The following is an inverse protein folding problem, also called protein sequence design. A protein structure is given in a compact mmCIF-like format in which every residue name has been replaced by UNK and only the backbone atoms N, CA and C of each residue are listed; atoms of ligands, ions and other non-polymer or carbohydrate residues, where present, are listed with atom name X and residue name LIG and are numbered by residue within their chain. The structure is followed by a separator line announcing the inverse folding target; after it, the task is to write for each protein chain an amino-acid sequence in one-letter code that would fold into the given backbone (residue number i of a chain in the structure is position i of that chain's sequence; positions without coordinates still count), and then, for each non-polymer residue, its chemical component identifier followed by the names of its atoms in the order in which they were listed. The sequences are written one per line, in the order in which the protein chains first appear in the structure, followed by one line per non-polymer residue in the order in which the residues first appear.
data_IF_100483687600
#
_entry.id   IF_100483687600
#
_cell.length_a   1.000
_cell.length_b   1.000
_cell.length_c   1.000
_cell.angle_alpha   90.00
_cell.angle_beta   90.00
_cell.angle_gamma   90.00
#
_symmetry.space_group_name_H-M   'P 1'
#
loop_
_entity.id
_entity.type
_entity.pdbx_description
1 polymer ?
#
# COMPACT_ATOMS: atom_id res chain seq x y z
N UNK A 1 -50.25 -41.79 20.27
CA UNK A 1 -48.72 -42.68 19.40
C UNK A 1 -47.67 -41.43 18.97
N UNK A 2 -47.03 -40.61 20.43
CA UNK A 2 -46.02 -39.51 19.85
C UNK A 2 -45.00 -40.72 19.42
N UNK A 3 -44.56 -40.38 17.99
CA UNK A 3 -43.41 -40.98 17.49
C UNK A 3 -42.25 -40.10 17.75
N UNK A 4 -41.18 -40.27 18.70
CA UNK A 4 -39.86 -39.67 18.93
C UNK A 4 -39.04 -39.69 17.97
N UNK A 5 -38.69 -38.91 17.08
CA UNK A 5 -37.82 -38.48 16.05
C UNK A 5 -36.55 -38.26 16.56
N UNK A 6 -35.57 -39.26 17.36
CA UNK A 6 -34.54 -39.29 17.08
C UNK A 6 -33.56 -38.95 16.44
N UNK A 7 -32.86 -37.36 16.29
CA UNK A 7 -32.29 -36.78 15.75
C UNK A 7 -30.88 -37.17 15.82
N UNK A 8 -29.94 -37.91 15.39
CA UNK A 8 -28.82 -38.50 15.48
C UNK A 8 -27.83 -37.41 15.24
N UNK A 9 -27.02 -37.18 16.31
CA UNK A 9 -26.08 -36.07 16.28
C UNK A 9 -25.05 -36.62 15.39
N UNK A 10 -25.25 -35.53 14.81
CA UNK A 10 -24.24 -35.35 13.21
C UNK A 10 -22.81 -35.50 13.51
N UNK A 11 -21.98 -36.28 12.53
CA UNK A 11 -20.43 -36.73 12.75
C UNK A 11 -20.11 -35.32 13.07
N UNK A 12 -19.38 -35.34 14.28
CA UNK A 12 -18.56 -34.48 14.85
C UNK A 12 -17.25 -34.66 14.27
N UNK A 13 -17.17 -32.89 13.43
CA UNK A 13 -15.93 -33.32 12.42
C UNK A 13 -14.42 -32.73 13.74
N UNK A 14 -14.36 -33.63 14.04
CA UNK A 14 -12.96 -33.39 15.02
C UNK A 14 -12.17 -34.62 14.19
N UNK A 15 -11.48 -34.04 13.07
CA UNK A 15 -10.27 -34.08 12.48
C UNK A 15 -9.15 -34.39 13.07
N UNK A 16 -9.10 -35.92 13.55
CA UNK A 16 -7.83 -36.26 13.57
C UNK A 16 -6.38 -36.06 12.47
N UNK A 17 -5.73 -35.35 12.61
CA UNK A 17 -4.95 -34.98 11.13
C UNK A 17 -3.71 -36.24 11.97
N UNK A 18 -3.74 -37.30 10.43
CA UNK A 18 -2.23 -37.67 10.78
C UNK A 18 -1.10 -36.88 11.03
N UNK A 19 0.05 -37.79 11.50
CA UNK A 19 0.95 -36.78 12.29
C UNK A 19 1.95 -36.16 10.69
N UNK A 20 1.94 -36.57 9.41
CA UNK A 20 1.99 -36.29 7.95
C UNK A 20 1.84 -34.93 7.25
N UNK A 21 0.08 -35.11 8.05
CA UNK A 21 -0.52 -33.94 7.36
C UNK A 21 -0.17 -32.68 8.53
N UNK A 22 0.19 -32.82 9.81
CA UNK A 22 0.29 -31.59 10.76
C UNK A 22 1.77 -31.15 10.28
N UNK A 23 2.66 -32.09 9.83
CA UNK A 23 4.01 -32.24 9.30
C UNK A 23 3.98 -31.29 7.78
N UNK A 24 2.85 -31.39 7.24
CA UNK A 24 2.33 -31.05 5.78
C UNK A 24 1.94 -29.66 6.36
N UNK A 25 1.29 -29.32 6.95
CA UNK A 25 0.34 -28.29 7.32
C UNK A 25 1.75 -26.81 8.13
N UNK A 26 2.42 -27.73 8.89
CA UNK A 26 3.47 -26.39 9.78
C UNK A 26 4.22 -26.24 8.64
N UNK A 27 5.17 -27.14 7.40
CA UNK A 27 6.09 -26.21 6.52
C UNK A 27 4.97 -25.72 5.87
N UNK A 28 3.85 -25.92 5.07
CA UNK A 28 3.36 -25.13 4.55
C UNK A 28 2.93 -23.73 5.06
N UNK A 29 2.44 -23.43 6.49
CA UNK A 29 2.75 -22.35 7.21
C UNK A 29 3.64 -21.45 7.19
N UNK A 30 5.11 -22.05 7.43
CA UNK A 30 6.22 -21.46 7.68
C UNK A 30 6.83 -20.98 6.10
N UNK A 31 6.76 -21.36 5.08
CA UNK A 31 6.50 -21.33 3.60
C UNK A 31 5.67 -19.96 3.39
N UNK A 32 4.51 -19.85 3.76
CA UNK A 32 3.73 -18.87 3.67
C UNK A 32 3.88 -17.62 4.54
N UNK A 33 4.84 -17.84 5.88
CA UNK A 33 5.09 -16.82 6.69
C UNK A 33 6.38 -16.38 6.11
N UNK A 34 7.39 -17.59 5.23
CA UNK A 34 8.22 -16.50 4.77
C UNK A 34 8.46 -15.57 3.79
N UNK A 35 7.38 -16.28 2.31
CA UNK A 35 6.74 -15.46 1.50
C UNK A 35 5.98 -14.01 1.79
N UNK A 36 5.33 -14.46 2.75
CA UNK A 36 4.90 -12.64 3.22
C UNK A 36 5.62 -12.07 3.98
N UNK A 37 6.92 -12.50 4.45
CA UNK A 37 8.03 -11.57 4.75
C UNK A 37 8.47 -10.76 3.71
N UNK A 38 9.01 -11.84 2.53
CA UNK A 38 9.48 -11.22 1.31
C UNK A 38 8.86 -10.28 0.83
N UNK A 39 7.14 -10.66 0.61
CA UNK A 39 6.42 -9.41 -0.31
C UNK A 39 6.27 -8.69 0.92
N UNK A 40 6.02 -8.04 1.67
CA UNK A 40 6.27 -7.55 2.43
C UNK A 40 7.14 -6.36 2.51
N UNK A 41 8.40 -7.11 2.67
CA UNK A 41 9.91 -5.78 2.37
C UNK A 41 9.48 -5.66 0.89
N UNK A 42 9.30 -6.25 0.14
CA UNK A 42 9.22 -5.91 -1.83
C UNK A 42 8.26 -4.64 -1.83
N UNK A 43 6.76 -4.70 -0.74
CA UNK A 43 5.97 -3.62 -1.01
C UNK A 43 6.75 -2.42 -0.43
N UNK A 44 7.33 -3.12 0.91
CA UNK A 44 7.80 -1.46 1.20
C UNK A 44 8.80 -0.99 0.79
N UNK A 45 9.24 -1.59 -0.96
CA UNK A 45 10.45 -0.81 -1.64
C UNK A 45 9.52 0.24 -2.52
N UNK A 46 8.22 0.08 -2.59
CA UNK A 46 7.53 1.05 -3.37
C UNK A 46 7.22 2.07 -2.83
N UNK A 47 6.78 2.07 -0.94
CA UNK A 47 6.83 3.10 -1.03
C UNK A 47 8.11 3.78 0.11
N UNK A 48 8.69 4.21 -0.24
CA UNK A 48 10.76 4.79 0.11
C UNK A 48 10.29 5.47 1.16
N UNK A 49 10.58 5.02 2.49
CA UNK A 49 11.02 5.93 3.57
C UNK A 49 11.35 7.71 3.27
N UNK A 50 10.80 8.55 4.36
CA UNK A 50 11.12 9.94 4.06
C UNK A 50 10.09 10.62 4.65
N UNK A 51 10.17 11.98 4.87
CA UNK A 51 9.54 13.05 5.10
C UNK A 51 8.70 13.72 3.70
N UNK A 52 7.56 14.13 3.16
CA UNK A 52 7.27 14.85 2.52
C UNK A 52 6.42 15.92 3.21
N UNK A 53 6.59 17.27 2.38
CA UNK A 53 6.40 18.52 3.31
C UNK A 53 5.56 18.81 3.93
N UNK A 54 5.63 18.82 4.93
CA UNK A 54 4.84 20.00 6.18
C UNK A 54 3.52 20.44 5.70
N UNK A 55 3.74 20.89 4.65
CA UNK A 55 2.62 22.07 3.85
C UNK A 55 1.49 21.46 3.32
N UNK A 56 1.42 20.57 3.13
CA UNK A 56 0.68 19.08 2.22
C UNK A 56 -0.08 18.80 3.31
N UNK A 57 0.57 18.73 4.87
CA UNK A 57 -0.62 18.39 6.14
C UNK A 57 -1.26 16.47 6.05
N UNK A 58 -0.47 15.68 5.57
CA UNK A 58 -0.71 14.63 4.84
C UNK A 58 -0.87 14.02 5.80
N UNK A 59 -2.02 12.96 6.10
CA UNK A 59 -1.99 11.37 7.05
C UNK A 59 -1.11 10.30 6.80
N UNK A 60 -0.39 9.53 7.56
CA UNK A 60 0.38 8.75 7.28
C UNK A 60 0.05 8.00 6.38
N UNK A 61 -1.20 7.10 5.72
CA UNK A 61 -1.48 6.61 4.56
C UNK A 61 -1.50 7.55 3.08
N UNK A 62 -1.87 8.96 3.44
CA UNK A 62 -2.19 9.57 1.98
C UNK A 62 -0.47 10.09 1.83
N UNK A 63 0.53 10.11 2.90
CA UNK A 63 2.02 10.54 2.61
C UNK A 63 2.71 8.91 1.77
N UNK A 64 2.42 7.94 2.71
CA UNK A 64 2.85 6.47 1.78
C UNK A 64 2.05 6.19 0.30
N UNK A 65 1.03 6.97 0.28
CA UNK A 65 0.77 6.48 -1.60
C UNK A 65 1.21 7.82 -2.23
N UNK A 66 1.43 9.02 -2.05
CA UNK A 66 2.14 9.92 -2.23
C UNK A 66 3.37 9.53 -2.71
N UNK A 67 4.60 9.24 -1.70
CA UNK A 67 5.60 8.87 -1.89
C UNK A 67 6.10 7.51 -3.06
N UNK A 68 4.74 6.56 -2.99
CA UNK A 68 4.88 5.53 -4.13
C UNK A 68 4.73 6.13 -5.31
N UNK A 69 3.99 7.07 -5.94
CA UNK A 69 3.85 7.72 -6.84
C UNK A 69 4.72 8.93 -7.17
N UNK A 70 5.39 9.30 -6.40
CA UNK A 70 6.73 10.22 -6.54
C UNK A 70 7.46 8.86 -6.78
N UNK A 71 8.18 8.01 -6.67
CA UNK A 71 9.26 7.14 -6.85
C UNK A 71 8.90 6.68 -8.03
N UNK A 72 7.59 5.51 -8.13
CA UNK A 72 7.33 5.12 -9.17
C UNK A 72 6.61 5.28 -10.49
N UNK A 73 6.15 6.91 -10.32
CA UNK A 73 5.29 7.66 -11.23
C UNK A 73 4.47 6.81 -11.79
N UNK A 74 3.87 5.49 -11.53
CA UNK A 74 2.62 4.80 -12.16
C UNK A 74 2.17 3.85 -11.12
N UNK A 75 1.42 3.39 -10.81
CA UNK A 75 1.12 2.19 -9.77
C UNK A 75 -0.40 1.65 -10.15
N UNK A 76 -0.22 0.45 -10.07
CA UNK A 76 -1.60 -0.60 -10.07
C UNK A 76 -2.63 0.28 -8.69
N UNK A 77 -3.78 -0.18 -8.80
CA UNK A 77 -4.58 0.15 -7.40
C UNK A 77 -4.09 -1.15 -6.56
N UNK A 78 -3.84 -1.88 -6.89
CA UNK A 78 -3.59 -3.04 -5.65
C UNK A 78 -2.14 -2.80 -5.24
N UNK A 79 -1.29 -2.07 -6.09
CA UNK A 79 0.26 -2.22 -5.80
C UNK A 79 0.39 -0.84 -4.25
N UNK A 80 -0.79 0.09 -5.09
CA UNK A 80 -1.02 1.18 -3.52
C UNK A 80 -1.63 1.26 -2.43
N UNK A 81 -2.36 0.41 -2.54
CA UNK A 81 -2.87 -0.72 -1.32
C UNK A 81 -2.44 -1.34 -0.56
N UNK A 82 -1.25 -1.78 -0.97
CA UNK A 82 0.08 -2.71 -0.10
C UNK A 82 0.97 -1.76 -0.06
N UNK A 83 1.18 -0.59 -0.97
CA UNK A 83 2.35 0.44 -0.75
C UNK A 83 1.96 1.18 0.67
N UNK A 84 0.42 1.68 0.78
CA UNK A 84 -0.01 2.41 2.22
C UNK A 84 -0.17 1.50 3.14
N UNK A 85 -0.30 0.17 3.12
CA UNK A 85 -0.48 -0.78 4.33
C UNK A 85 0.48 -2.10 4.72
N UNK A 86 1.93 -1.83 4.43
CA UNK A 86 2.77 -2.85 4.26
C UNK A 86 2.82 -3.63 5.78
N UNK A 87 2.45 -2.89 6.43
CA UNK A 87 2.66 -3.22 7.81
C UNK A 87 1.60 -4.19 8.17
N UNK A 88 0.01 -3.90 7.81
CA UNK A 88 -1.22 -4.75 8.02
C UNK A 88 -0.99 -6.14 7.32
N UNK A 89 -1.83 -7.14 8.12
CA UNK A 89 -2.13 -8.47 7.52
C UNK A 89 -2.89 -8.64 6.77
N UNK A 90 -3.19 -9.34 5.35
CA UNK A 90 -3.76 -9.17 4.23
C UNK A 90 -5.31 -9.24 4.55
N UNK A 91 -5.59 -10.06 5.58
CA UNK A 91 -6.89 -10.17 5.85
C UNK A 91 -7.94 -9.04 6.25
N UNK A 92 -6.88 -7.77 6.83
CA UNK A 92 -6.78 -6.68 7.27
C UNK A 92 -6.92 -5.73 6.66
N UNK A 93 -6.34 -5.52 5.77
CA UNK A 93 -6.03 -4.81 4.61
C UNK A 93 -7.53 -3.56 4.17
N UNK A 94 -7.66 -2.76 4.10
CA UNK A 94 -8.89 -1.93 3.98
C UNK A 94 -9.56 -2.30 2.34
N UNK A 95 -10.57 -1.82 2.44
CA UNK A 95 -11.15 -2.43 0.68
C UNK A 95 -10.35 -1.67 -0.54
N UNK A 96 -10.40 -2.23 -1.16
CA UNK A 96 -9.39 -1.60 -2.96
C UNK A 96 -9.95 -0.30 -2.69
N UNK A 97 -11.65 -0.13 -2.51
CA UNK A 97 -12.21 0.82 -2.82
C UNK A 97 -11.36 2.52 -1.93
N UNK A 98 -10.81 1.81 -0.80
CA UNK A 98 -10.06 3.16 -0.03
C UNK A 98 -9.15 3.69 -0.88
N UNK A 99 -8.39 3.41 -1.38
CA UNK A 99 -7.43 3.34 -2.27
C UNK A 99 -7.95 5.11 -3.16
N UNK A 100 -9.51 4.95 -3.81
CA UNK A 100 -9.63 6.22 -4.16
C UNK A 100 -9.78 7.22 -3.26
N UNK A 101 -10.76 7.18 -2.31
CA UNK A 101 -10.93 7.84 -1.09
C UNK A 101 -9.76 8.70 -0.69
N UNK A 102 -8.38 7.68 -0.65
CA UNK A 102 -7.46 8.44 -0.48
C UNK A 102 -6.54 9.41 -1.74
N UNK A 103 -6.47 8.80 -2.73
CA UNK A 103 -6.85 9.86 -3.73
C UNK A 103 -7.08 11.22 -3.91
N UNK A 104 -8.78 11.10 -3.70
CA UNK A 104 -9.54 12.17 -3.79
C UNK A 104 -9.25 12.99 -2.98
N UNK A 105 -9.00 12.52 -1.31
CA UNK A 105 -7.94 13.60 -0.67
C UNK A 105 -6.45 13.94 -0.85
N UNK A 106 -6.06 13.11 -1.06
CA UNK A 106 -4.88 13.72 -1.94
C UNK A 106 -4.82 14.81 -2.81
N UNK A 107 -5.48 14.65 -3.95
CA UNK A 107 -5.92 15.74 -4.54
C UNK A 107 -6.20 16.72 -4.43
N UNK A 108 -7.59 17.18 -3.75
CA UNK A 108 -7.49 18.09 -2.66
C UNK A 108 -6.28 18.86 -1.99
N UNK A 109 -5.48 18.38 -1.78
CA UNK A 109 -4.36 18.69 -0.73
C UNK A 109 -3.23 19.29 -2.05
N UNK A 110 -3.10 18.50 -2.91
CA UNK A 110 -2.20 18.77 -3.79
C UNK A 110 -2.52 19.86 -5.10
N UNK A 111 -3.94 19.97 -5.17
CA UNK A 111 -4.60 20.88 -6.10
C UNK A 111 -3.85 22.81 -5.89
N UNK A 112 -4.00 23.20 -4.42
CA UNK A 112 -3.49 24.40 -3.86
C UNK A 112 -1.79 24.65 -4.97
N UNK A 113 -1.27 23.52 -5.00
CA UNK A 113 0.31 23.65 -5.12
C UNK A 113 0.28 23.53 -7.12
N UNK A 114 -0.97 23.13 -7.58
CA UNK A 114 -0.62 22.76 -9.17
C UNK A 114 -0.48 21.66 -9.58
N UNK A 115 -0.47 20.46 -8.30
CA UNK A 115 0.22 19.17 -8.59
C UNK A 115 -0.84 18.15 -8.88
N UNK A 116 -0.83 17.43 -9.69
CA UNK A 116 -2.19 16.37 -10.10
C UNK A 116 -1.33 15.20 -10.13
N UNK A 117 -2.86 14.10 -9.60
CA UNK A 117 -2.54 12.43 -9.92
C UNK A 117 -3.73 12.42 -10.88
N UNK A 118 -3.65 11.47 -11.73
CA UNK A 118 -4.53 11.55 -12.78
C UNK A 118 -4.85 9.77 -12.79
N UNK A 119 -5.82 9.29 -13.75
CA UNK A 119 -6.42 7.90 -13.80
C UNK A 119 -6.32 7.79 -14.96
N UNK A 120 -5.39 6.56 -15.28
CA UNK A 120 -5.29 6.34 -16.88
C UNK A 120 -6.60 5.84 -17.69
N UNK A 121 -6.59 5.98 -18.67
CA UNK A 121 -8.35 5.61 -19.56
C UNK A 121 -8.89 4.38 -18.79
N UNK A 122 -7.62 3.56 -18.86
CA UNK A 122 -8.24 2.17 -18.50
C UNK A 122 -8.79 1.54 -17.25
N UNK A 123 -8.69 3.01 -16.51
CA UNK A 123 -8.73 2.38 -14.67
C UNK A 123 -7.97 2.31 -14.14
N UNK A 124 -7.23 1.20 -14.50
CA UNK A 124 -6.67 0.42 -13.30
C UNK A 124 -5.23 1.30 -13.10
N UNK A 125 -5.35 2.17 -12.11
CA UNK A 125 -4.45 2.76 -11.07
C UNK A 125 -4.65 4.17 -11.13
N UNK A 126 -3.23 5.04 -10.33
CA UNK A 126 -2.71 6.48 -10.58
C UNK A 126 -1.64 6.45 -11.10
N UNK A 127 -1.25 7.71 -11.60
CA UNK A 127 -0.13 7.96 -12.13
C UNK A 127 -0.08 9.19 -11.92
N UNK A 128 1.43 9.49 -11.65
CA UNK A 128 1.96 11.52 -11.51
C UNK A 128 2.87 11.60 -12.76
N UNK A 129 2.40 12.61 -13.34
CA UNK A 129 3.17 13.39 -14.28
C UNK A 129 4.96 13.53 -13.95
N UNK A 130 5.84 13.75 -14.72
CA UNK A 130 7.09 13.66 -14.36
C UNK A 130 7.02 15.94 -14.02
N UNK A 131 6.50 16.07 -15.04
CA UNK A 131 6.20 17.95 -14.08
C UNK A 131 5.32 18.06 -13.10
N UNK A 132 4.64 17.01 -12.65
CA UNK A 132 4.02 17.07 -11.16
C UNK A 132 4.79 16.38 -10.02
N UNK A 133 5.87 15.47 -10.82
CA UNK A 133 6.75 15.16 -9.82
C UNK A 133 7.96 16.32 -9.35
N UNK A 134 8.46 16.82 -10.41
CA UNK A 134 8.85 18.26 -10.25
C UNK A 134 8.58 19.43 -9.47
N UNK A 135 7.29 19.27 -9.70
CA UNK A 135 6.82 20.66 -8.63
C UNK A 135 6.70 20.02 -7.22
N UNK A 136 6.08 18.93 -6.99
CA UNK A 136 6.52 17.97 -5.77
C UNK A 136 8.15 18.21 -5.26
N UNK A 137 9.10 17.84 -5.99
CA UNK A 137 10.46 18.18 -5.64
C UNK A 137 10.77 19.83 -5.72
N UNK A 138 10.70 20.85 -6.07
CA UNK A 138 10.21 22.21 -5.60
C UNK A 138 9.64 22.44 -4.30
N UNK A 139 8.28 22.16 -3.95
CA UNK A 139 7.82 22.20 -2.50
C UNK A 139 8.92 21.47 -1.66
N UNK A 140 9.63 20.07 -1.93
CA UNK A 140 10.81 19.71 -0.57
C UNK A 140 11.79 20.61 -0.61
N UNK A 141 11.77 21.06 -1.62
CA UNK A 141 13.75 22.08 -1.74
C UNK A 141 13.14 23.12 -0.78
N UNK A 142 11.96 23.98 -1.37
CA UNK A 142 11.61 25.19 -0.58
C UNK A 142 11.25 24.84 1.17
N UNK A 143 10.71 23.99 1.55
CA UNK A 143 10.77 23.52 2.95
C UNK A 143 11.88 23.48 3.64
N UNK A 144 13.24 22.90 2.60
CA UNK A 144 14.66 22.54 3.17
C UNK A 144 15.05 23.98 3.38
N UNK A 145 14.88 24.46 2.43
CA UNK A 145 15.59 26.23 2.35
C UNK A 145 14.35 27.02 3.71
N UNK A 146 13.36 26.83 4.16
CA UNK A 146 12.43 27.10 4.87
C UNK A 146 12.97 27.03 6.29
N UNK A 147 13.28 25.57 6.65
CA UNK A 147 13.52 24.76 7.92
C UNK A 147 14.96 24.43 8.15
N UNK A 148 16.02 24.65 7.58
CA UNK A 148 16.86 24.14 7.52
C UNK A 148 17.38 22.60 7.28
N UNK A 149 16.06 21.59 7.31
CA UNK A 149 16.48 20.12 7.50
C UNK A 149 17.49 20.02 5.92
N UNK A 150 18.02 18.54 6.11
CA UNK A 150 18.89 17.72 5.65
C UNK A 150 17.94 17.46 4.20
N UNK A 151 18.29 17.86 3.38
CA UNK A 151 17.24 17.01 2.18
C UNK A 151 17.23 14.84 2.41
N UNK A 152 18.14 14.94 2.73
CA UNK A 152 18.20 13.46 3.42
C UNK A 152 17.46 13.02 4.31
N UNK A 153 16.30 13.89 4.81
CA UNK A 153 15.35 13.78 5.14
C UNK A 153 13.95 13.58 4.57
N UNK A 154 14.01 13.87 3.58
CA UNK A 154 12.91 13.71 2.70
C UNK A 154 13.13 12.72 2.00
N UNK A 155 11.68 12.07 1.01
CA UNK A 155 11.53 11.05 0.05
C UNK A 155 12.61 11.48 -0.89
N UNK A 156 13.64 10.99 -1.84
CA UNK A 156 14.50 10.39 -2.62
C UNK A 156 13.48 10.26 -3.46
N UNK A 157 13.51 10.87 -4.71
CA UNK A 157 13.01 9.70 -6.32
C UNK A 157 14.20 10.96 -7.25
N UNK A 158 14.28 9.61 -8.16
CA UNK A 158 14.90 9.97 -9.32
C UNK A 158 13.86 10.44 -10.43
N UNK A 159 13.95 11.31 -11.22
CA UNK A 159 13.55 11.96 -12.17
C UNK A 159 13.44 11.44 -13.29
N UNK A 160 14.27 10.47 -13.65
CA UNK A 160 14.90 9.37 -14.80
C UNK A 160 13.40 9.07 -15.31
N UNK A 161 13.43 9.14 -16.25
CA UNK A 161 12.24 8.38 -17.18
C UNK A 161 12.82 7.18 -17.52
N UNK A 162 12.24 6.41 -17.25
CA UNK A 162 12.40 4.64 -17.72
C UNK A 162 12.26 5.23 -19.14
N UNK A 163 13.28 4.68 -19.97
CA UNK A 163 13.51 4.54 -21.27
C UNK A 163 12.63 3.46 -21.76
N UNK A 164 11.60 3.95 -22.58
CA UNK A 164 10.37 3.22 -23.11
C UNK A 164 10.99 2.05 -24.23
#
# INVERSE_FOLDING_TARGET
MLAASSAAPGPAIAADWTERERHTLARLRAEYKAAREENRKLWSRLAPEGRLPECLKLSPSESRLLASLLVNGALRTEALLYGMCPDLPEAELPAIKSVGVVVYHLRARLRPYGIAISTPRCGDGYFMSPLNRVKLGKLIRAEVEATGRPITDFVEFSLAVPAS
#
